data_IF_383605903278
#
_entry.id   IF_383605903278
#
_cell.length_a   1.000
_cell.length_b   1.000
_cell.length_c   1.000
_cell.angle_alpha   90.00
_cell.angle_beta   90.00
_cell.angle_gamma   90.00
#
_symmetry.space_group_name_H-M   'P 1'
#
loop_
_entity.id
_entity.type
_entity.pdbx_description
1 polymer ?
#
# COMPACT_ATOMS: atom_id res chain seq x y z
N UNK A 1 16.73 -13.97 -26.35
CA UNK A 1 17.28 -12.66 -25.17
C UNK A 1 16.10 -11.54 -25.08
N UNK A 2 15.56 -10.99 -26.23
CA UNK A 2 14.18 -10.02 -26.47
C UNK A 2 12.77 -10.78 -24.91
N UNK A 3 12.64 -11.96 -25.61
CA UNK A 3 11.89 -12.33 -24.89
C UNK A 3 12.13 -12.73 -23.34
N UNK A 4 12.62 -12.32 -22.70
CA UNK A 4 13.14 -12.35 -21.46
C UNK A 4 13.18 -11.54 -21.11
N UNK A 5 13.80 -10.09 -21.51
CA UNK A 5 13.30 -8.86 -21.19
C UNK A 5 12.60 -8.20 -20.81
N UNK A 6 11.05 -8.71 -22.13
CA UNK A 6 9.58 -7.91 -21.85
C UNK A 6 9.11 -8.42 -20.35
N UNK A 7 9.39 -9.92 -20.33
CA UNK A 7 8.67 -10.78 -18.75
C UNK A 7 9.32 -9.53 -17.81
N UNK A 8 10.75 -9.48 -17.76
CA UNK A 8 11.01 -8.65 -16.84
C UNK A 8 10.65 -7.10 -16.18
N UNK A 9 10.43 -6.31 -17.61
CA UNK A 9 10.06 -5.41 -17.47
C UNK A 9 8.60 -5.14 -16.92
N UNK A 10 7.35 -6.45 -17.08
CA UNK A 10 5.82 -6.74 -16.69
C UNK A 10 6.34 -6.74 -15.48
N UNK A 11 6.50 -7.75 -15.23
CA UNK A 11 6.56 -7.80 -13.76
C UNK A 11 7.25 -6.86 -12.79
N UNK A 12 8.19 -6.64 -13.19
CA UNK A 12 8.72 -5.32 -11.83
C UNK A 12 8.31 -3.74 -12.25
N UNK A 13 7.73 -3.48 -13.34
CA UNK A 13 6.73 -2.53 -13.64
C UNK A 13 5.50 -2.43 -12.88
N UNK A 14 4.58 -3.80 -12.97
CA UNK A 14 3.57 -3.90 -12.03
C UNK A 14 4.59 -3.70 -10.47
N UNK A 15 5.41 -4.27 -10.35
CA UNK A 15 5.38 -4.47 -8.96
C UNK A 15 5.96 -3.08 -8.32
N UNK A 16 7.05 -2.47 -9.19
CA UNK A 16 7.07 -0.68 -8.86
C UNK A 16 5.67 -0.17 -8.91
N UNK A 17 4.72 -0.04 -9.64
CA UNK A 17 3.57 0.44 -9.66
C UNK A 17 2.59 0.31 -8.11
N UNK A 18 2.96 -1.13 -8.21
CA UNK A 18 1.99 -1.25 -6.35
C UNK A 18 2.83 -0.88 -5.52
N UNK A 19 4.23 -0.57 -5.28
CA UNK A 19 5.06 0.05 -4.40
C UNK A 19 4.63 1.16 -4.10
N UNK A 20 4.70 2.55 -5.32
CA UNK A 20 3.92 3.68 -5.30
C UNK A 20 2.05 4.10 -4.83
N UNK A 21 2.31 2.76 -5.07
CA UNK A 21 0.53 2.58 -4.40
C UNK A 21 0.30 2.54 -2.92
N UNK A 22 0.98 1.48 -2.72
CA UNK A 22 1.29 1.09 -1.23
C UNK A 22 2.27 2.21 -0.35
N UNK A 23 2.51 2.84 -1.08
CA UNK A 23 3.32 4.07 -0.45
C UNK A 23 1.91 5.26 -0.23
N UNK A 24 1.47 5.44 -1.40
CA UNK A 24 0.07 6.39 -1.37
C UNK A 24 -1.00 5.68 -0.42
N UNK A 25 -1.09 4.57 0.09
CA UNK A 25 -1.67 4.13 1.02
C UNK A 25 -1.07 4.37 2.72
N UNK A 26 0.42 4.06 2.59
CA UNK A 26 0.75 4.66 3.85
C UNK A 26 0.77 5.94 4.41
N UNK A 27 0.45 6.72 3.10
CA UNK A 27 0.62 7.88 3.68
C UNK A 27 -0.65 8.62 4.21
N UNK A 28 -1.82 8.18 3.16
CA UNK A 28 -3.27 8.49 3.44
C UNK A 28 -3.81 7.96 4.78
N UNK A 29 -3.22 6.31 5.23
CA UNK A 29 -3.90 5.56 6.51
C UNK A 29 -3.24 6.52 7.69
N UNK A 30 -1.76 6.94 7.61
CA UNK A 30 -1.26 7.87 8.66
C UNK A 30 -1.77 9.09 8.85
N UNK A 31 -2.29 9.64 7.76
CA UNK A 31 -3.26 10.93 7.58
C UNK A 31 -4.70 11.07 9.04
N UNK A 32 -5.06 9.66 8.20
CA UNK A 32 -6.14 9.22 8.32
C UNK A 32 -6.32 8.64 9.76
N UNK A 33 -5.02 7.79 10.29
CA UNK A 33 -5.36 7.89 11.80
C UNK A 33 -4.77 9.07 12.78
N UNK A 34 -4.13 10.08 12.02
CA UNK A 34 -3.91 11.29 13.18
C UNK A 34 -5.34 12.08 13.02
N UNK A 35 -5.68 12.47 12.19
CA UNK A 35 -7.24 12.83 12.14
C UNK A 35 -8.22 12.07 13.24
N UNK A 36 -8.42 10.95 13.13
CA UNK A 36 -9.24 10.71 14.17
C UNK A 36 -8.39 10.89 15.73
N UNK A 37 -7.11 10.59 16.01
CA UNK A 37 -6.52 10.59 17.00
C UNK A 37 -6.81 11.97 17.60
N UNK A 38 -6.38 13.02 16.79
CA UNK A 38 -7.02 14.34 17.23
C UNK A 38 -8.36 14.83 17.88
N UNK A 39 -8.86 14.44 17.29
CA UNK A 39 -10.49 13.93 17.81
C UNK A 39 -10.96 13.25 19.02
N UNK A 40 -10.49 12.10 19.35
CA UNK A 40 -10.65 11.05 20.20
C UNK A 40 -9.76 10.98 21.66
N UNK A 41 -8.63 11.55 21.08
CA UNK A 41 -7.02 11.10 22.16
C UNK A 41 -6.88 12.65 22.77
N UNK A 42 -6.30 12.23 24.18
CA UNK A 42 -5.91 13.46 24.92
C UNK A 42 -4.14 13.81 24.47
N UNK A 43 -3.75 14.73 24.25
CA UNK A 43 -2.47 14.63 24.29
C UNK A 43 -1.26 13.92 24.34
N UNK A 44 -1.54 13.06 25.06
CA UNK A 44 -0.26 11.78 25.28
C UNK A 44 -0.87 10.73 24.73
N UNK A 45 -1.92 10.30 24.13
CA UNK A 45 -2.29 9.60 23.28
C UNK A 45 -1.78 9.75 21.69
N UNK A 46 -2.04 11.17 21.50
CA UNK A 46 -1.16 11.47 20.53
C UNK A 46 -0.01 11.64 20.01
N UNK A 47 0.70 11.51 20.89
CA UNK A 47 1.89 11.63 20.52
C UNK A 47 2.74 10.04 20.70
N UNK A 48 1.51 9.30 21.62
CA UNK A 48 1.86 7.36 21.06
C UNK A 48 1.25 7.03 19.57
N UNK A 49 0.26 7.42 19.55
CA UNK A 49 -0.45 7.57 17.74
C UNK A 49 0.85 7.45 16.64
N UNK A 50 0.94 8.88 17.08
CA UNK A 50 2.01 9.48 15.85
C UNK A 50 3.38 8.31 15.30
N UNK A 51 4.10 8.09 16.61
CA UNK A 51 5.25 7.59 16.76
C UNK A 51 5.03 5.93 16.41
N UNK A 52 3.80 5.41 16.70
CA UNK A 52 4.03 3.79 16.88
C UNK A 52 3.23 3.70 15.51
N UNK A 53 2.20 4.18 15.28
CA UNK A 53 1.79 4.15 14.13
C UNK A 53 2.44 3.81 12.48
N UNK A 54 3.58 4.85 12.55
CA UNK A 54 4.80 5.02 11.15
C UNK A 54 5.23 3.60 11.41
N UNK A 55 5.67 2.94 12.44
CA UNK A 55 6.52 1.76 12.58
C UNK A 55 5.80 0.40 12.42
N UNK A 56 4.31 0.53 12.55
CA UNK A 56 3.54 -0.39 12.26
C UNK A 56 3.07 -0.47 10.94
N UNK A 57 2.83 0.42 10.30
CA UNK A 57 2.11 1.28 8.93
C UNK A 57 3.42 0.21 7.94
N UNK A 58 4.66 0.86 8.22
CA UNK A 58 5.85 0.86 7.88
C UNK A 58 6.41 -0.40 7.64
N UNK A 59 6.37 -1.20 8.52
CA UNK A 59 6.55 -2.51 8.69
C UNK A 59 5.26 -3.27 7.72
N UNK A 60 4.10 -3.16 7.88
CA UNK A 60 3.57 -3.90 6.98
C UNK A 60 3.58 -3.17 5.39
N UNK A 61 3.93 -2.26 5.28
CA UNK A 61 4.02 -1.58 3.73
C UNK A 61 5.51 -2.52 3.60
N UNK A 62 6.41 -2.70 3.76
CA UNK A 62 7.61 -3.01 3.83
C UNK A 62 7.38 -4.97 3.20
N UNK A 63 6.83 -5.55 4.08
CA UNK A 63 6.46 -6.93 4.29
C UNK A 63 5.63 -6.96 2.60
N UNK A 64 4.62 -6.38 2.55
CA UNK A 64 3.70 -6.08 1.32
C UNK A 64 4.33 -5.94 -0.16
N UNK A 65 5.86 -4.74 -0.17
CA UNK A 65 6.70 -4.71 -0.94
C UNK A 65 6.97 -6.29 -1.65
N UNK A 66 7.95 -6.51 -0.58
CA UNK A 66 8.53 -7.62 -0.58
C UNK A 66 7.46 -8.97 -0.86
N UNK A 67 6.57 -9.12 -0.07
CA UNK A 67 5.79 -10.74 -0.89
C UNK A 67 4.48 -10.30 -2.24
N UNK A 68 4.70 -8.94 -2.68
CA UNK A 68 3.91 -8.58 -3.97
C UNK A 68 5.35 -8.99 -4.95
N UNK A 69 6.71 -8.47 -5.00
CA UNK A 69 7.33 -9.31 -5.75
C UNK A 69 7.12 -11.10 -5.99
N UNK A 70 7.54 -11.51 -5.24
CA UNK A 70 7.18 -12.85 -5.23
C UNK A 70 5.57 -13.18 -6.04
N UNK A 71 5.15 -12.65 -5.57
CA UNK A 71 3.44 -13.15 -6.10
C UNK A 71 3.15 -12.50 -7.22
N UNK A 72 4.13 -11.51 -8.15
CA UNK A 72 3.93 -11.41 -9.31
C UNK A 72 4.61 -11.71 -10.15
N UNK A 73 5.82 -12.68 -9.99
CA UNK A 73 6.70 -13.70 -10.43
C UNK A 73 6.23 -15.04 -10.68
N UNK A 74 5.19 -15.73 -9.59
CA UNK A 74 4.47 -16.54 -9.56
C UNK A 74 3.19 -16.05 -10.81
N UNK A 75 2.40 -15.14 -10.44
CA UNK A 75 1.72 -14.85 -11.39
C UNK A 75 1.90 -14.95 -12.85
N UNK A 76 3.18 -14.20 -13.09
CA UNK A 76 3.51 -14.20 -14.88
C UNK A 76 3.72 -15.81 -15.34
N UNK A 77 4.27 -16.48 -14.05
CA UNK A 77 4.83 -18.36 -14.58
C UNK A 77 3.83 -18.33 -14.85
N UNK A 78 1.96 -18.55 -13.76
CA UNK A 78 0.92 -18.73 -14.62
C UNK A 78 0.15 -18.16 -15.34
N UNK A 79 0.19 -17.12 -16.15
CA UNK A 79 -0.33 -16.69 -17.01
C UNK A 79 -0.98 -15.28 -16.24
N UNK A 80 -0.98 -14.88 -15.11
CA UNK A 80 -2.16 -14.61 -14.15
C UNK A 80 -1.83 -12.91 -14.13
N UNK A 81 -0.91 -12.84 -14.48
CA UNK A 81 -0.13 -11.05 -13.89
C UNK A 81 -0.76 -10.48 -14.12
N UNK A 82 -2.28 -10.08 -15.32
CA UNK A 82 -2.60 -9.12 -15.76
C UNK A 82 -4.20 -9.43 -14.49
N UNK A 83 -4.77 -10.49 -14.09
CA UNK A 83 -5.26 -10.53 -12.56
C UNK A 83 -4.91 -10.43 -11.31
N UNK A 84 -3.40 -11.09 -11.26
CA UNK A 84 -3.00 -10.68 -10.28
C UNK A 84 -2.76 -8.81 -9.37
N UNK A 85 -2.34 -8.24 -10.55
CA UNK A 85 -2.32 -6.85 -10.53
C UNK A 85 -3.67 -6.21 -10.54
N UNK A 86 -4.17 -6.87 -11.15
CA UNK A 86 -5.53 -5.81 -10.75
C UNK A 86 -6.66 -5.77 -9.68
N UNK A 87 -6.41 -7.10 -9.21
CA UNK A 87 -6.72 -7.16 -7.78
C UNK A 87 -6.16 -6.95 -7.00
N UNK A 88 -4.82 -6.34 -6.94
CA UNK A 88 -3.61 -5.47 -6.17
C UNK A 88 -3.68 -4.11 -6.19
N UNK A 89 -4.11 -3.72 -7.08
CA UNK A 89 -4.85 -2.38 -7.47
C UNK A 89 -6.28 -2.14 -6.81
N UNK A 90 -6.64 -3.14 -7.25
CA UNK A 90 -8.16 -2.92 -6.34
C UNK A 90 -8.15 -2.58 -5.05
N UNK A 91 -6.84 -3.69 -4.41
CA UNK A 91 -7.09 -3.49 -2.79
C UNK A 91 -6.59 -2.01 -2.53
N UNK A 92 -5.06 -1.98 -2.71
CA UNK A 92 -4.61 -0.44 -2.34
C UNK A 92 -5.76 0.88 -2.97
N UNK A 93 -6.53 0.63 -4.11
CA UNK A 93 -7.32 1.86 -4.48
C UNK A 93 -8.50 1.97 -3.48
N UNK A 94 -9.26 0.92 -3.03
CA UNK A 94 -9.55 0.60 -1.84
C UNK A 94 -9.33 1.32 -0.32
N UNK A 95 -8.12 0.66 -0.07
CA UNK A 95 -7.93 1.24 1.22
C UNK A 95 -7.17 2.67 1.12
N UNK A 96 -6.98 3.77 -0.05
CA UNK A 96 -6.76 4.87 -0.82
C UNK A 96 -8.16 5.74 -0.26
N UNK A 97 -9.01 4.91 -0.87
CA UNK A 97 -10.49 5.69 -1.02
C UNK A 97 -11.09 5.85 0.51
N UNK A 98 -10.81 4.81 1.17
CA UNK A 98 -11.33 4.88 2.78
C UNK A 98 -10.63 5.28 3.68
N UNK A 99 -9.47 5.50 3.59
CA UNK A 99 -8.89 6.51 4.18
C UNK A 99 -8.42 8.25 3.94
N UNK A 100 -9.26 8.12 2.31
CA UNK A 100 -9.45 9.55 1.68
C UNK A 100 -10.97 9.91 2.79
N UNK A 101 -11.73 9.12 2.74
CA UNK A 101 -13.30 9.42 3.35
C UNK A 101 -13.29 9.95 4.74
N UNK A 102 -12.03 9.31 5.21
CA UNK A 102 -12.07 9.36 6.68
C UNK A 102 -11.46 10.54 6.76
N UNK A 103 -10.56 10.87 6.15
CA UNK A 103 -9.42 12.76 6.30
C UNK A 103 -10.68 13.59 6.02
N UNK A 104 -11.49 13.54 4.96
CA UNK A 104 -12.60 14.21 4.33
C UNK A 104 -13.87 14.26 5.17
N UNK A 105 -13.95 13.77 6.14
CA UNK A 105 -15.65 13.83 7.00
C UNK A 105 -14.71 13.71 8.38
N UNK A 106 -13.84 13.26 8.89
CA UNK A 106 -13.47 13.72 10.35
C UNK A 106 -12.84 15.02 10.58
N UNK A 107 -11.97 15.42 9.59
CA UNK A 107 -11.47 16.86 9.45
C UNK A 107 -13.06 18.40 9.24
#
# INVERSE_FOLDING_TARGET
MARNIGKFFLIYGAWIVSAALALLDFVLVRQAIMTLVVRFVGKWGRAAAVNFSMVIIGLAWLIAIIFLEAYYREGYSAGLLPRRFGKVTLYMLGIAAVAGLIIQFVV
#
